data_IF_907504983925
#
_entry.id   IF_907504983925
#
_cell.length_a   1.000
_cell.length_b   1.000
_cell.length_c   1.000
_cell.angle_alpha   90.00
_cell.angle_beta   90.00
_cell.angle_gamma   90.00
#
_symmetry.space_group_name_H-M   'P 1'
#
loop_
_entity.id
_entity.type
_entity.pdbx_description
1 polymer ?
#
# COMPACT_ATOMS: atom_id res chain seq x y z
N UNK A 1 -2.57 21.08 15.79
CA UNK A 1 -2.06 21.75 14.35
C UNK A 1 -0.53 20.68 14.61
N UNK A 2 -0.49 19.59 13.41
CA UNK A 2 0.70 19.05 13.49
C UNK A 2 1.93 19.17 13.95
N UNK A 3 2.20 18.63 14.70
CA UNK A 3 3.87 18.88 14.96
C UNK A 3 4.78 17.91 14.36
N UNK A 4 5.29 17.90 13.44
CA UNK A 4 6.33 16.67 12.66
C UNK A 4 7.53 17.17 13.35
N UNK A 5 8.46 16.26 14.13
CA UNK A 5 9.69 16.21 14.74
C UNK A 5 10.50 15.04 14.09
N UNK A 6 11.99 16.05 13.60
CA UNK A 6 12.68 15.43 12.52
C UNK A 6 13.77 14.18 12.83
N UNK A 7 14.38 14.29 14.31
CA UNK A 7 15.61 13.40 14.33
C UNK A 7 14.99 12.71 15.44
N UNK A 8 13.73 13.09 16.49
CA UNK A 8 13.79 12.10 17.68
C UNK A 8 12.23 11.45 17.40
N UNK A 9 11.75 11.01 16.28
CA UNK A 9 11.28 10.19 15.83
C UNK A 9 11.37 9.32 15.11
N UNK A 10 12.29 9.05 14.22
CA UNK A 10 12.74 7.68 13.92
C UNK A 10 13.64 6.97 14.49
N UNK A 11 13.68 5.77 15.12
CA UNK A 11 15.03 4.92 15.53
C UNK A 11 14.97 3.65 14.77
N UNK A 12 16.32 3.76 14.23
CA UNK A 12 16.71 2.97 13.60
C UNK A 12 17.23 1.99 14.31
N UNK A 13 16.54 0.55 13.96
CA UNK A 13 16.99 -0.65 14.95
C UNK A 13 18.17 -1.50 14.98
N UNK A 14 18.88 -1.74 15.61
CA UNK A 14 20.43 -2.38 15.59
C UNK A 14 20.26 -3.63 16.04
N UNK A 15 20.91 -4.64 15.29
CA UNK A 15 20.99 -5.84 15.79
C UNK A 15 21.78 -6.02 17.31
N UNK A 16 22.34 -7.15 17.90
CA UNK A 16 23.05 -6.98 18.86
C UNK A 16 24.50 -7.11 19.06
N UNK A 17 24.96 -6.83 17.27
CA UNK A 17 25.97 -6.86 16.68
C UNK A 17 26.29 -5.27 16.68
N UNK A 18 25.34 -4.53 16.72
CA UNK A 18 25.27 -2.80 16.41
C UNK A 18 25.20 -2.44 14.76
N UNK A 19 24.51 -3.68 14.10
CA UNK A 19 24.48 -3.14 13.10
C UNK A 19 22.75 -3.09 12.60
N UNK A 20 22.58 -2.23 11.50
CA UNK A 20 21.10 -1.46 10.86
C UNK A 20 20.51 -2.77 10.68
N UNK A 21 19.68 -3.41 10.86
CA UNK A 21 18.69 -4.36 10.55
C UNK A 21 17.88 -3.92 9.54
N UNK A 22 18.18 -2.96 9.18
CA UNK A 22 16.73 -2.37 8.13
C UNK A 22 15.48 -1.99 8.50
N UNK A 23 15.48 -1.78 9.58
CA UNK A 23 14.33 -1.42 10.01
C UNK A 23 14.15 0.24 10.85
N UNK A 24 12.87 0.72 11.15
CA UNK A 24 13.21 2.01 11.35
C UNK A 24 11.47 2.24 11.91
N UNK A 25 11.49 2.10 13.34
CA UNK A 25 10.62 2.93 13.82
C UNK A 25 10.46 3.82 13.92
N UNK A 26 9.29 4.09 13.90
CA UNK A 26 7.90 5.77 14.17
C UNK A 26 7.31 5.99 14.62
N UNK A 27 6.98 6.66 15.71
CA UNK A 27 5.80 6.87 16.53
C UNK A 27 4.95 8.48 15.92
N UNK A 28 3.53 7.69 15.05
CA UNK A 28 2.88 8.92 14.57
C UNK A 28 2.62 9.48 15.79
N UNK A 29 2.78 10.05 16.85
CA UNK A 29 2.17 11.16 17.71
C UNK A 29 1.39 11.95 17.24
N UNK A 30 1.19 12.46 15.95
CA UNK A 30 0.06 13.49 15.61
C UNK A 30 -0.33 12.86 14.38
N UNK A 31 -1.58 11.67 14.15
CA UNK A 31 -2.40 12.03 13.47
C UNK A 31 -3.01 12.83 13.93
N UNK A 32 -3.95 13.80 12.15
CA UNK A 32 -4.78 14.46 12.71
C UNK A 32 -6.12 14.57 13.52
N UNK A 33 -6.20 13.04 13.39
CA UNK A 33 -7.33 12.41 14.56
C UNK A 33 -6.69 12.64 16.11
N UNK A 34 -5.58 13.09 16.39
CA UNK A 34 -5.73 13.60 17.95
C UNK A 34 -6.03 14.85 18.39
N UNK A 35 -7.14 15.44 17.80
CA UNK A 35 -7.23 16.51 18.46
C UNK A 35 -8.19 16.83 19.58
N UNK A 36 -7.76 17.13 21.07
CA UNK A 36 -8.96 16.31 22.06
C UNK A 36 -8.18 15.47 22.41
N UNK A 37 -8.36 16.01 23.81
CA UNK A 37 -7.94 15.24 25.54
C UNK A 37 -7.88 13.99 25.75
N UNK A 38 -6.91 13.21 26.43
CA UNK A 38 -6.74 11.87 26.75
C UNK A 38 -6.91 10.54 25.73
N UNK A 39 -6.06 10.94 24.37
CA UNK A 39 -5.66 9.64 23.86
C UNK A 39 -4.65 8.65 24.01
N UNK A 40 -4.24 7.60 24.33
CA UNK A 40 -3.42 6.72 23.98
C UNK A 40 -2.48 7.32 23.06
N UNK A 41 -1.10 7.00 23.52
CA UNK A 41 -0.12 7.70 22.10
C UNK A 41 -0.42 5.72 21.05
N UNK A 42 -0.45 6.30 20.05
CA UNK A 42 -0.33 5.35 18.91
C UNK A 42 0.78 4.40 18.80
N UNK A 43 0.61 3.37 18.69
CA UNK A 43 1.93 2.14 18.68
C UNK A 43 2.69 2.96 17.97
N UNK A 44 4.01 2.50 18.14
CA UNK A 44 5.00 2.77 16.97
C UNK A 44 4.78 2.06 15.88
N UNK A 45 5.00 2.54 14.48
CA UNK A 45 4.67 2.16 13.35
C UNK A 45 6.00 1.58 13.08
N UNK A 46 6.51 0.56 12.06
CA UNK A 46 7.56 0.25 11.44
C UNK A 46 7.61 0.50 10.06
N UNK A 47 8.76 1.02 9.72
CA UNK A 47 9.32 0.89 7.69
C UNK A 47 10.21 -0.07 7.62
N UNK A 48 9.92 -1.05 6.92
CA UNK A 48 11.08 -1.98 6.86
C UNK A 48 11.42 -1.62 5.04
N UNK A 49 12.44 -2.17 5.21
CA UNK A 49 13.67 -2.59 3.49
C UNK A 49 12.73 -3.00 2.40
N UNK A 50 12.36 -2.79 1.57
CA UNK A 50 11.84 -3.09 0.37
C UNK A 50 12.84 -4.02 -0.27
N UNK A 51 13.51 -5.24 -0.22
CA UNK A 51 14.14 -6.23 -0.73
C UNK A 51 14.04 -6.40 -2.12
N UNK A 52 12.42 -6.32 -2.79
CA UNK A 52 12.18 -6.88 -3.79
C UNK A 52 12.33 -5.55 -4.97
N UNK A 53 12.00 -4.52 -4.54
CA UNK A 53 12.16 -3.34 -5.53
C UNK A 53 13.28 -1.85 -4.16
N UNK A 54 14.95 -1.89 -4.76
CA UNK A 54 15.76 -0.90 -3.51
C UNK A 54 14.64 0.38 -4.23
N UNK A 55 14.58 0.95 -5.61
CA UNK A 55 13.85 1.93 -6.04
C UNK A 55 12.69 2.66 -5.17
N UNK A 56 11.57 1.96 -4.70
CA UNK A 56 10.60 1.97 -3.82
C UNK A 56 10.62 1.90 -2.79
N UNK A 57 11.77 1.83 -2.22
CA UNK A 57 12.19 1.41 -0.44
C UNK A 57 11.67 2.46 0.10
N UNK A 58 10.93 2.45 1.30
CA UNK A 58 10.72 3.31 2.17
C UNK A 58 12.01 4.01 3.28
N UNK A 59 12.89 2.94 3.65
CA UNK A 59 14.00 3.04 4.11
C UNK A 59 14.87 4.14 3.95
N UNK A 60 15.36 3.46 2.29
CA UNK A 60 15.85 3.77 1.92
C UNK A 60 15.86 5.86 1.20
N UNK A 61 14.78 5.74 0.73
CA UNK A 61 13.95 7.21 0.52
C UNK A 61 14.54 8.24 1.61
N UNK A 62 13.80 7.19 3.09
CA UNK A 62 13.49 8.45 4.11
C UNK A 62 14.97 8.20 4.59
N UNK A 63 16.16 7.69 4.37
CA UNK A 63 17.46 7.72 5.43
C UNK A 63 18.12 8.83 4.06
N UNK A 64 17.66 8.91 3.19
CA UNK A 64 18.00 10.03 2.37
C UNK A 64 17.52 11.17 2.38
N UNK A 65 16.14 11.46 2.34
CA UNK A 65 15.86 12.65 2.37
C UNK A 65 16.59 13.16 4.24
N UNK A 66 16.86 12.21 5.20
CA UNK A 66 17.65 12.96 6.27
C UNK A 66 18.63 13.11 5.94
N UNK A 67 19.71 12.54 5.57
CA UNK A 67 21.12 12.45 5.49
C UNK A 67 21.44 14.14 4.68
N UNK A 68 20.24 14.65 3.93
CA UNK A 68 20.40 15.84 3.13
C UNK A 68 20.43 16.94 4.13
N UNK A 69 19.62 16.33 5.60
CA UNK A 69 19.83 17.86 6.54
C UNK A 69 20.98 17.91 6.84
N UNK A 70 21.52 19.56 6.97
CA UNK A 70 22.85 19.58 7.34
C UNK A 70 22.59 20.26 9.05
N UNK A 71 23.81 20.05 9.78
CA UNK A 71 23.53 20.61 11.05
C UNK A 71 23.02 22.21 11.76
N UNK A 72 23.18 22.70 10.95
CA UNK A 72 22.64 23.86 10.99
C UNK A 72 20.95 24.01 10.37
N UNK A 73 20.19 23.21 10.53
CA UNK A 73 18.83 22.80 10.43
C UNK A 73 18.07 22.58 12.02
N UNK A 74 17.95 23.97 12.39
CA UNK A 74 17.01 23.05 14.20
C UNK A 74 15.80 22.76 13.70
N UNK A 75 15.26 23.08 12.50
CA UNK A 75 13.43 22.52 12.27
C UNK A 75 13.26 21.27 12.31
N UNK A 76 12.27 21.23 13.08
CA UNK A 76 12.07 19.45 13.93
C UNK A 76 10.91 18.96 12.87
N UNK A 77 10.47 19.57 11.63
CA UNK A 77 9.71 19.39 10.91
C UNK A 77 10.52 18.51 9.61
N UNK A 78 10.01 17.32 9.35
CA UNK A 78 9.83 16.31 8.40
C UNK A 78 10.29 16.90 7.48
N UNK A 79 9.79 17.53 6.47
CA UNK A 79 9.65 18.11 4.96
C UNK A 79 9.74 19.58 5.39
N UNK A 80 10.39 20.08 4.65
CA UNK A 80 11.85 21.44 4.63
C UNK A 80 11.50 21.94 3.42
N UNK A 81 11.83 23.34 3.40
CA UNK A 81 11.46 24.12 2.40
C UNK A 81 13.15 23.48 1.25
N UNK A 82 13.02 22.94 0.30
CA UNK A 82 14.20 23.67 -0.77
C UNK A 82 14.73 24.25 -0.79
N UNK A 83 16.10 24.26 -0.84
CA UNK A 83 16.94 25.80 -0.79
C UNK A 83 16.85 26.16 -2.46
N UNK A 84 16.57 27.06 -2.80
CA UNK A 84 16.32 27.21 -4.73
C UNK A 84 17.84 27.65 -5.10
N UNK A 85 18.90 27.68 -4.27
CA UNK A 85 20.41 27.66 -4.35
C UNK A 85 21.08 26.01 -4.55
N UNK A 86 20.38 25.05 -4.09
CA UNK A 86 21.03 23.72 -3.82
C UNK A 86 21.72 23.11 -4.63
N UNK A 87 21.73 23.27 -6.43
CA UNK A 87 22.79 23.09 -7.28
C UNK A 87 23.81 23.92 -7.49
N UNK A 88 24.38 24.95 -6.86
CA UNK A 88 25.12 26.08 -6.99
C UNK A 88 26.36 25.53 -6.44
N UNK A 89 27.33 24.97 -6.64
CA UNK A 89 28.23 24.86 -6.18
C UNK A 89 29.06 25.39 -4.76
N UNK A 90 28.39 26.60 -4.29
CA UNK A 90 28.54 26.94 -3.29
C UNK A 90 27.89 27.29 -2.08
N UNK A 91 26.94 26.16 -2.67
CA UNK A 91 25.55 25.88 -1.69
C UNK A 91 25.57 24.65 -1.36
N UNK A 92 26.09 24.15 -0.36
CA UNK A 92 26.09 23.03 0.66
C UNK A 92 24.90 22.01 1.02
N UNK A 93 23.85 23.50 1.35
CA UNK A 93 22.57 22.84 1.66
C UNK A 93 21.54 22.77 0.90
N UNK A 94 21.01 21.81 1.04
CA UNK A 94 19.68 21.36 0.37
C UNK A 94 18.78 21.57 0.68
N UNK A 95 18.27 22.10 2.21
CA UNK A 95 17.02 22.45 2.63
C UNK A 95 17.74 23.76 2.99
N UNK A 96 16.15 24.93 3.44
CA UNK A 96 16.29 25.66 3.87
C UNK A 96 15.76 25.41 5.76
N UNK A 97 16.15 26.06 6.57
CA UNK A 97 15.80 25.98 8.03
C UNK A 97 14.40 26.33 8.10
N UNK A 98 13.27 26.07 7.67
CA UNK A 98 11.73 26.07 7.89
C UNK A 98 10.92 24.94 7.05
N UNK A 99 10.05 25.17 7.65
CA UNK A 99 9.35 23.78 7.56
C UNK A 99 8.08 23.92 6.23
N UNK A 100 8.27 23.11 5.35
CA UNK A 100 7.38 23.46 4.24
C UNK A 100 5.68 23.08 3.92
N UNK A 101 4.86 24.50 3.73
CA UNK A 101 3.29 24.86 3.42
C UNK A 101 2.73 23.42 3.22
N UNK A 102 1.72 23.41 3.68
CA UNK A 102 0.48 22.79 3.84
C UNK A 102 0.36 22.35 2.12
N UNK A 103 -0.30 23.72 1.60
CA UNK A 103 -0.36 23.81 0.43
C UNK A 103 0.32 23.37 -0.71
N UNK A 104 1.79 23.04 -0.10
CA UNK A 104 2.82 22.84 -1.41
C UNK A 104 2.85 21.16 -1.26
N UNK A 105 2.66 20.61 0.42
CA UNK A 105 2.70 19.31 0.20
C UNK A 105 1.54 18.76 -0.63
N UNK A 106 -0.15 19.54 -0.25
CA UNK A 106 -1.46 18.90 -1.01
C UNK A 106 -0.90 18.80 -2.34
N UNK A 107 0.06 19.75 -2.73
CA UNK A 107 0.21 19.71 -4.50
C UNK A 107 0.60 18.73 -5.05
N UNK A 108 2.00 17.86 -4.07
CA UNK A 108 3.05 16.40 -4.77
C UNK A 108 2.32 15.58 -5.14
N UNK A 109 1.06 14.92 -4.82
CA UNK A 109 0.47 13.95 -5.43
C UNK A 109 0.16 14.59 -6.94
N UNK A 110 -0.30 15.47 -6.79
CA UNK A 110 -1.13 16.07 -7.99
C UNK A 110 -0.11 16.38 -8.98
N UNK A 111 0.95 16.59 -8.73
CA UNK A 111 1.99 16.68 -9.72
C UNK A 111 2.69 15.58 -10.16
N UNK A 112 2.90 14.81 -8.93
CA UNK A 112 3.47 13.48 -9.56
C UNK A 112 2.90 12.51 -10.61
N UNK A 113 1.19 12.67 -10.32
CA UNK A 113 0.34 12.14 -11.31
C UNK A 113 0.30 12.86 -12.54
N UNK A 114 0.24 13.98 -12.87
CA UNK A 114 0.84 15.13 -13.72
C UNK A 114 1.84 14.45 -14.68
N UNK A 115 2.60 13.93 -14.10
CA UNK A 115 3.92 14.23 -14.53
C UNK A 115 4.30 12.25 -15.18
N UNK A 116 3.31 11.63 -14.39
CA UNK A 116 3.04 10.08 -14.90
C UNK A 116 1.87 10.41 -16.15
N UNK A 117 1.49 11.60 -16.70
CA UNK A 117 0.66 11.91 -17.60
C UNK A 117 -0.53 11.55 -17.66
N UNK A 118 -1.61 11.71 -16.34
CA UNK A 118 -2.71 11.23 -16.07
C UNK A 118 -3.35 12.39 -15.70
N UNK A 119 -4.33 13.01 -16.60
CA UNK A 119 -5.07 14.09 -16.65
C UNK A 119 -5.84 14.23 -15.31
N UNK A 120 -5.31 15.22 -14.22
CA UNK A 120 -6.24 15.53 -13.21
C UNK A 120 -7.45 16.37 -13.39
N UNK A 121 -8.09 16.66 -14.16
CA UNK A 121 -8.28 17.14 -14.13
C UNK A 121 -9.76 16.55 -14.75
N UNK A 122 -9.76 15.49 -15.44
CA UNK A 122 -10.77 14.48 -15.57
C UNK A 122 -10.63 13.42 -14.62
N UNK A 123 -9.86 12.97 -14.08
CA UNK A 123 -9.90 12.24 -12.78
C UNK A 123 -8.89 12.88 -11.37
N UNK A 124 -9.93 13.25 -10.84
CA UNK A 124 -9.39 13.65 -9.58
C UNK A 124 -8.68 12.65 -8.73
N UNK A 125 -7.28 12.79 -8.93
CA UNK A 125 -6.67 12.32 -7.79
C UNK A 125 -6.09 13.34 -6.50
N UNK A 126 -6.43 13.15 -5.82
CA UNK A 126 -5.71 13.47 -3.95
C UNK A 126 -5.25 12.49 -3.05
N UNK A 127 -4.58 13.72 -2.07
CA UNK A 127 -3.63 12.80 -1.05
C UNK A 127 -4.71 11.57 -0.30
N UNK A 128 -6.37 11.82 0.01
CA UNK A 128 -7.10 11.48 -0.27
C UNK A 128 -7.40 9.52 -0.89
N UNK A 129 -7.21 9.78 -2.20
CA UNK A 129 -7.29 8.92 -3.04
C UNK A 129 -6.00 7.97 -2.65
N UNK A 130 -4.57 8.30 -2.75
CA UNK A 130 -3.79 7.55 -1.76
C UNK A 130 -4.07 6.79 -0.95
N UNK A 131 -4.78 6.90 0.04
CA UNK A 131 -5.44 6.76 1.55
C UNK A 131 -6.32 5.62 1.20
N UNK A 132 -7.51 5.78 0.20
CA UNK A 132 -8.04 5.57 -0.11
C UNK A 132 -7.27 3.54 -1.23
N UNK A 133 -6.83 3.82 -1.82
CA UNK A 133 -6.22 3.13 -2.71
C UNK A 133 -5.33 1.76 -1.68
N UNK A 134 -4.47 2.55 -1.00
CA UNK A 134 -3.64 1.37 -0.15
C UNK A 134 -5.02 1.02 1.29
N UNK A 135 -5.77 1.22 1.65
CA UNK A 135 -7.07 0.67 2.33
C UNK A 135 -7.40 -0.56 1.72
N UNK A 136 -8.09 -0.12 0.10
CA UNK A 136 -8.28 -1.48 -0.60
C UNK A 136 -7.76 -1.93 -0.92
N UNK A 137 -6.66 -2.31 -1.53
CA UNK A 137 -5.14 -2.66 -1.44
C UNK A 137 -5.09 -3.93 0.34
N UNK A 138 -5.04 -3.58 1.43
CA UNK A 138 -4.70 -4.33 2.29
C UNK A 138 -6.22 -5.19 2.64
N UNK A 139 -6.94 -4.49 2.57
CA UNK A 139 -9.16 -5.29 2.38
C UNK A 139 -8.81 -6.86 1.58
N UNK A 140 -8.23 -6.38 -0.18
CA UNK A 140 -7.80 -7.20 -1.27
C UNK A 140 -7.12 -7.85 -0.48
N UNK A 141 -6.11 -8.25 0.08
CA UNK A 141 -4.78 -9.24 0.98
C UNK A 141 -5.40 -9.71 1.79
N UNK A 142 -6.95 -9.55 2.44
CA UNK A 142 -7.61 -10.13 3.85
C UNK A 142 -6.81 -10.13 4.67
N UNK A 143 -6.45 -8.86 4.82
CA UNK A 143 -6.42 -7.64 6.35
C UNK A 143 -7.87 -7.67 6.86
N UNK A 144 -7.85 -8.27 8.47
CA UNK A 144 -9.17 -7.88 9.71
C UNK A 144 -9.05 -6.03 9.21
N UNK A 145 -10.15 -6.24 9.51
CA UNK A 145 -10.84 -4.87 9.82
C UNK A 145 -10.25 -3.97 10.75
N UNK A 146 -9.61 -4.92 11.99
CA UNK A 146 -9.47 -4.17 13.04
C UNK A 146 -7.49 -4.51 13.29
N UNK A 147 -6.92 -4.97 12.41
CA UNK A 147 -5.73 -4.59 11.93
C UNK A 147 -5.64 -3.42 10.99
N UNK A 148 -6.98 -3.25 10.03
CA UNK A 148 -6.88 -2.46 9.03
C UNK A 148 -6.94 -0.77 9.88
N UNK A 149 -7.60 -1.05 10.30
CA UNK A 149 -8.12 0.72 11.50
C UNK A 149 -6.50 0.64 12.28
N UNK A 150 -5.50 -0.31 13.25
CA UNK A 150 -4.78 -0.14 13.69
C UNK A 150 -3.78 0.14 12.26
N UNK A 151 -3.28 -0.11 11.02
CA UNK A 151 -2.34 0.64 10.30
C UNK A 151 -2.85 1.86 9.40
N UNK A 152 -4.20 2.13 9.37
CA UNK A 152 -4.38 3.43 8.51
C UNK A 152 -4.53 4.31 9.89
N UNK A 153 -4.83 4.31 10.98
CA UNK A 153 -5.45 5.31 12.10
C UNK A 153 -6.55 5.92 11.71
N UNK A 154 -7.68 4.95 11.55
CA UNK A 154 -9.17 5.39 11.21
C UNK A 154 -9.94 4.94 13.15
N UNK A 155 -10.52 6.04 13.32
CA UNK A 155 -11.24 5.63 14.68
C UNK A 155 -12.51 4.74 14.99
N UNK A 156 -13.20 3.83 13.82
CA UNK A 156 -13.87 3.54 13.85
C UNK A 156 -13.95 2.56 12.32
N UNK A 157 -14.78 1.63 12.71
CA UNK A 157 -15.33 0.46 11.46
C UNK A 157 -16.14 1.20 10.60
N UNK A 158 -17.00 1.75 10.73
CA UNK A 158 -17.79 2.81 9.91
C UNK A 158 -17.40 3.74 8.76
N UNK A 159 -16.23 4.11 9.11
CA UNK A 159 -15.18 5.13 8.18
C UNK A 159 -14.58 3.74 6.88
N UNK A 160 -14.44 2.45 7.84
CA UNK A 160 -13.92 1.72 6.16
C UNK A 160 -14.76 1.33 5.43
N UNK A 161 -16.02 1.28 5.76
CA UNK A 161 -17.24 0.60 4.64
C UNK A 161 -17.08 1.06 3.63
N UNK A 162 -16.83 2.14 3.31
CA UNK A 162 -17.01 2.42 1.41
C UNK A 162 -15.74 2.09 0.90
N UNK A 163 -14.64 0.92 2.21
CA UNK A 163 -13.44 0.75 0.94
C UNK A 163 -13.48 -0.76 1.07
N UNK A 164 -14.35 -1.18 1.97
CA UNK A 164 -14.63 -2.78 2.16
C UNK A 164 -15.91 -3.28 0.81
N UNK A 165 -16.14 -2.46 -0.25
CA UNK A 165 -16.87 -3.09 -1.42
C UNK A 165 -16.23 -4.62 -2.30
N UNK A 166 -16.64 -5.51 -1.95
CA UNK A 166 -15.94 -6.67 -2.59
C UNK A 166 -16.18 -6.17 -3.65
N UNK A 167 -15.23 -6.33 -4.60
CA UNK A 167 -15.21 -6.72 -6.43
C UNK A 167 -14.96 -8.69 -6.56
N UNK A 168 -15.82 -8.35 -7.85
CA UNK A 168 -15.91 -9.56 -8.21
C UNK A 168 -14.30 -10.30 -8.11
N UNK A 169 -13.97 -9.91 -8.39
CA UNK A 169 -12.33 -11.15 -7.96
C UNK A 169 -11.90 -11.19 -5.98
N UNK A 170 -12.56 -10.39 -5.40
CA UNK A 170 -12.37 -10.60 -4.28
C UNK A 170 -13.50 -11.78 -3.50
N UNK A 171 -14.35 -11.52 -4.07
CA UNK A 171 -15.48 -12.43 -4.14
C UNK A 171 -15.32 -14.02 -4.51
N UNK A 172 -14.56 -13.99 -5.71
CA UNK A 172 -13.87 -15.16 -6.01
C UNK A 172 -12.85 -15.97 -4.92
N UNK A 173 -11.68 -15.13 -4.54
CA UNK A 173 -10.75 -15.45 -3.47
C UNK A 173 -11.50 -15.93 -2.43
N UNK A 174 -12.52 -15.40 -1.77
CA UNK A 174 -13.61 -15.35 -0.80
C UNK A 174 -13.89 -17.12 -0.86
N UNK A 175 -14.51 -16.96 -1.93
CA UNK A 175 -15.22 -18.37 -2.18
C UNK A 175 -14.24 -19.33 -2.51
N UNK A 176 -13.10 -19.35 -3.14
CA UNK A 176 -12.29 -20.37 -3.84
C UNK A 176 -11.38 -20.74 -2.40
N UNK A 177 -11.28 -20.22 -1.01
CA UNK A 177 -10.74 -19.88 0.28
C UNK A 177 -12.14 -20.85 1.08
N UNK A 178 -13.06 -20.56 0.84
CA UNK A 178 -13.92 -21.83 1.42
C UNK A 178 -14.16 -23.01 0.98
N UNK A 179 -14.22 -23.37 -0.61
CA UNK A 179 -14.12 -24.09 -1.43
C UNK A 179 -12.83 -25.10 -1.00
N UNK A 180 -11.82 -24.48 -0.28
CA UNK A 180 -10.83 -25.06 0.25
C UNK A 180 -9.84 -25.28 -0.95
N UNK A 181 -9.88 -24.74 -1.86
CA UNK A 181 -8.64 -24.26 -3.28
C UNK A 181 -7.78 -23.69 -2.77
N UNK A 182 -6.62 -23.71 -2.01
CA UNK A 182 -5.50 -22.72 -1.57
C UNK A 182 -4.52 -23.90 -2.37
N UNK A 183 -4.41 -23.07 -3.77
CA UNK A 183 -3.11 -23.54 -4.26
C UNK A 183 -1.87 -24.28 -3.86
N UNK A 184 -1.83 -25.29 -2.87
CA UNK A 184 -0.88 -25.55 -2.86
C UNK A 184 -0.11 -26.94 -3.39
N UNK A 185 0.57 -26.22 -4.61
CA UNK A 185 1.53 -27.01 -5.40
C UNK A 185 2.70 -27.62 -5.39
N UNK A 186 2.81 -28.68 -4.04
CA UNK A 186 3.73 -29.75 -4.52
C UNK A 186 3.15 -31.02 -4.82
N UNK A 187 4.35 -31.04 -6.16
CA UNK A 187 3.98 -32.38 -6.97
C UNK A 187 4.05 -33.28 -5.65
N UNK A 188 3.02 -34.98 -6.18
CA UNK A 188 4.08 -35.73 -6.24
C UNK A 188 2.65 -36.56 -6.95
N UNK A 189 2.68 -37.16 -8.31
CA UNK A 189 2.11 -37.62 -9.05
C UNK A 189 1.91 -39.09 -9.05
N UNK A 190 1.00 -39.21 -8.39
CA UNK A 190 0.73 -41.32 -8.28
C UNK A 190 -0.74 -41.17 -8.53
N UNK A 191 -0.94 -41.86 -9.97
CA UNK A 191 -2.45 -42.35 -10.55
C UNK A 191 -2.47 -43.62 -9.32
N UNK A 192 -4.28 -43.60 -9.35
CA UNK A 192 -4.78 -44.19 -8.36
C UNK A 192 -6.31 -44.17 -8.54
N UNK A 193 -6.98 -44.73 -9.56
CA UNK A 193 -7.84 -45.66 -9.78
C UNK A 193 -9.08 -45.85 -8.66
N UNK A 194 -10.03 -45.39 -8.12
CA UNK A 194 -10.99 -45.68 -7.13
C UNK A 194 -12.45 -45.55 -7.41
N UNK A 195 -13.62 -46.76 -8.34
CA UNK A 195 -14.70 -46.92 -8.53
C UNK A 195 -15.41 -47.12 -6.83
N UNK A 196 -15.84 -46.53 -6.68
CA UNK A 196 -17.47 -47.33 -5.90
C UNK A 196 -18.70 -46.62 -6.01
N UNK A 197 -19.63 -47.09 -6.04
CA UNK A 197 -21.28 -46.81 -6.68
C UNK A 197 -21.88 -45.87 -5.48
N UNK A 198 -22.90 -44.75 -6.04
CA UNK A 198 -24.45 -44.89 -5.85
C UNK A 198 -24.70 -44.43 -4.65
N UNK A 199 -25.48 -43.35 -5.11
CA UNK A 199 -26.83 -43.15 -4.28
C UNK A 199 -27.72 -42.04 -5.46
N UNK A 200 -28.63 -42.76 -5.78
CA UNK A 200 -29.61 -42.35 -6.84
C UNK A 200 -30.93 -41.48 -5.80
N UNK A 201 -31.29 -40.63 -5.64
CA UNK A 201 -32.02 -39.87 -5.10
C UNK A 201 -32.78 -38.83 -6.25
N UNK A 202 -34.12 -38.85 -6.82
CA UNK A 202 -34.68 -37.93 -7.92
C UNK A 202 -35.74 -37.63 -7.22
N UNK A 203 -36.03 -36.16 -6.95
CA UNK A 203 -36.91 -35.81 -7.21
C UNK A 203 -37.27 -34.35 -7.85
N UNK A 204 -38.17 -34.10 -8.79
CA UNK A 204 -37.90 -32.63 -9.83
C UNK A 204 -38.45 -31.73 -9.08
N UNK A 205 -38.28 -30.64 -9.44
CA UNK A 205 -38.84 -29.30 -10.48
C UNK A 205 -38.20 -27.91 -11.06
N UNK A 206 -38.15 -28.08 -12.25
CA UNK A 206 -38.73 -26.77 -13.14
C UNK A 206 -37.86 -25.64 -13.22
N UNK A 207 -37.16 -25.61 -14.40
CA UNK A 207 -36.69 -24.63 -15.37
C UNK A 207 -35.51 -23.89 -15.27
N UNK A 208 -35.32 -23.54 -16.50
CA UNK A 208 -34.21 -22.51 -17.38
C UNK A 208 -32.86 -23.27 -17.50
N UNK A 209 -32.55 -24.27 -18.44
CA UNK A 209 -31.75 -24.44 -19.33
C UNK A 209 -30.55 -23.19 -19.94
N UNK A 210 -29.85 -22.77 -19.62
CA UNK A 210 -29.59 -21.66 -20.15
C UNK A 210 -27.64 -22.66 -21.09
N UNK A 211 -27.91 -22.84 -21.89
CA UNK A 211 -27.51 -23.83 -22.77
C UNK A 211 -25.85 -22.62 -23.15
N UNK A 212 -25.45 -22.07 -22.64
CA UNK A 212 -23.94 -22.01 -23.18
C UNK A 212 -22.86 -22.80 -23.85
N UNK A 213 -23.66 -23.09 -25.41
CA UNK A 213 -23.01 -23.64 -26.51
C UNK A 213 -21.28 -23.26 -26.91
N UNK A 214 -20.51 -23.90 -26.54
CA UNK A 214 -18.86 -23.76 -26.81
C UNK A 214 -18.75 -22.62 -27.70
N UNK A 215 -17.98 -21.84 -27.05
CA UNK A 215 -17.27 -21.01 -27.77
C UNK A 215 -15.48 -21.18 -27.54
N UNK A 216 -15.33 -22.36 -28.35
CA UNK A 216 -13.91 -22.39 -28.63
C UNK A 216 -13.17 -21.13 -29.33
N UNK A 217 -12.20 -20.33 -28.80
CA UNK A 217 -11.96 -19.05 -29.24
C UNK A 217 -10.60 -20.12 -30.15
N UNK A 218 -10.41 -19.98 -31.58
CA UNK A 218 -9.71 -20.30 -32.62
C UNK A 218 -8.43 -19.16 -32.30
N UNK A 219 -7.29 -18.94 -32.00
CA UNK A 219 -6.19 -18.43 -32.29
C UNK A 219 -5.88 -18.35 -33.63
N UNK A 220 -5.90 -17.73 -34.69
CA UNK A 220 -5.87 -17.39 -35.77
C UNK A 220 -4.26 -16.50 -35.72
N UNK A 221 -3.08 -17.64 -35.97
CA UNK A 221 -1.76 -16.76 -35.84
C UNK A 221 -1.47 -16.49 -37.46
N UNK A 222 -1.54 -14.98 -37.34
CA UNK A 222 -1.06 -14.35 -38.25
C UNK A 222 0.57 -13.78 -38.29
N UNK A 223 1.51 -14.52 -39.44
CA UNK A 223 2.52 -14.02 -39.08
C UNK A 223 3.18 -12.91 -39.09
N UNK A 224 4.33 -12.92 -38.47
CA UNK A 224 5.66 -11.93 -39.03
C UNK A 224 5.72 -10.98 -39.97
N UNK A 225 6.00 -9.70 -40.08
CA UNK A 225 6.30 -8.92 -40.84
C UNK A 225 7.45 -8.06 -39.95
N UNK A 226 8.65 -8.98 -40.02
CA UNK A 226 9.92 -8.15 -39.74
C UNK A 226 9.61 -7.34 -40.89
N UNK A 227 10.10 -5.69 -40.06
CA UNK A 227 11.11 -4.41 -40.65
C UNK A 227 10.89 -3.98 -39.45
#
# INVERSE_FOLDING_TARGET
MARWRGNELFNYETDNNGKRTGRIEYNPIFSKTAQGGNHRLEDSKWLTTNKADLHMCPVRVLTLLLSKRTPNITCERLFLTVNPYWKKSSSSAWYKNTPIGRNEINKWTRCATEEIGIDTKKVKITNHSTRSTVVSHLVKAGISEHQLIKITGHKNTTSLKPYLKVDQEHHKKIVDHMQGRTATQNAIVTSGTFSSEGARLESEETANEIVYNNCTFQVTSCNNVNF
#
